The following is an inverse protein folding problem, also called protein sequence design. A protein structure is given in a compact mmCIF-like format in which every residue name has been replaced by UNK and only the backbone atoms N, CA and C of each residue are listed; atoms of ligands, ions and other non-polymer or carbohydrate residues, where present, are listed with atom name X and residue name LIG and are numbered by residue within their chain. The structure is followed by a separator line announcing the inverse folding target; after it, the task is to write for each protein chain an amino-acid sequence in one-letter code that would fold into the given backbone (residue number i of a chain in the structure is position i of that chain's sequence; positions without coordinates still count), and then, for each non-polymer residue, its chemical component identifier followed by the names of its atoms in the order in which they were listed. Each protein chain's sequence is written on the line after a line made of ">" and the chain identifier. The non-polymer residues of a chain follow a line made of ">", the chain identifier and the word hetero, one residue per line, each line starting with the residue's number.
data_IF_540614222385
#
_entry.id   IF_540614222385
#
_cell.length_a   1.000
_cell.length_b   1.000
_cell.length_c   1.000
_cell.angle_alpha   90.00
_cell.angle_beta   90.00
_cell.angle_gamma   90.00
#
_symmetry.space_group_name_H-M   'P 1'
#
loop_
_entity.id
_entity.type
_entity.pdbx_description
1 polymer ?
#
# COMPACT_ATOMS: atom_id res chain seq x y z
N UNK A 1 6.41 3.79 1.72
CA UNK A 1 6.40 3.11 0.47
C UNK A 1 6.96 1.98 0.23
N UNK A 2 8.42 1.93 0.48
CA UNK A 2 9.03 0.50 0.27
C UNK A 2 8.21 -0.76 1.38
N UNK A 3 7.82 -0.52 2.22
CA UNK A 3 7.32 -1.23 3.26
C UNK A 3 6.06 -1.51 2.20
N UNK A 4 5.38 -0.90 1.71
CA UNK A 4 4.04 -0.95 1.29
C UNK A 4 4.27 -2.31 -0.33
N UNK A 5 5.73 -1.62 -0.95
CA UNK A 5 6.16 -2.54 -2.03
C UNK A 5 6.26 -3.67 -1.04
N UNK A 6 6.94 -4.29 -0.60
CA UNK A 6 7.26 -5.68 0.31
C UNK A 6 6.51 -5.90 0.37
N UNK A 7 5.35 -5.49 1.26
CA UNK A 7 4.07 -6.55 1.85
C UNK A 7 3.09 -6.73 0.73
N UNK A 8 2.97 -5.72 -0.63
CA UNK A 8 2.59 -6.13 -1.82
C UNK A 8 2.53 -7.43 -2.22
N UNK A 9 4.13 -7.48 -2.32
CA UNK A 9 4.90 -8.62 -3.42
C UNK A 9 5.28 -10.12 -2.16
N UNK A 10 5.66 -9.81 -1.34
CA UNK A 10 5.82 -11.28 -0.14
C UNK A 10 4.63 -11.43 0.38
N UNK A 11 3.70 -10.78 1.07
CA UNK A 11 2.70 -11.14 1.39
C UNK A 11 1.42 -11.33 0.80
N UNK A 12 0.86 -10.00 0.50
CA UNK A 12 -0.74 -9.59 0.36
C UNK A 12 -0.85 -9.89 -1.33
N UNK A 13 0.06 -10.12 -2.15
CA UNK A 13 -0.15 -10.75 -3.25
C UNK A 13 -0.22 -12.37 -3.41
N UNK A 14 0.59 -13.22 -2.99
CA UNK A 14 0.29 -14.88 -2.23
C UNK A 14 -1.05 -14.76 -1.63
N UNK A 15 -1.40 -14.33 -0.83
CA UNK A 15 -2.42 -14.27 0.22
C UNK A 15 -3.61 -14.37 -0.14
N UNK A 16 -3.98 -12.88 -1.06
CA UNK A 16 -5.24 -12.83 -1.31
C UNK A 16 -5.44 -12.72 -2.74
N UNK A 17 -4.47 -13.10 -3.75
CA UNK A 17 -4.79 -13.30 -5.34
C UNK A 17 -4.64 -14.47 -5.49
N UNK A 18 -3.65 -15.20 -4.98
CA UNK A 18 -2.81 -16.67 -5.87
C UNK A 18 -4.01 -17.79 -4.93
N UNK A 19 -4.02 -17.62 -3.42
CA UNK A 19 -4.99 -18.61 -2.48
C UNK A 19 -6.47 -17.98 -2.24
N UNK A 20 -6.78 -16.34 -2.56
CA UNK A 20 -7.85 -16.05 -1.67
C UNK A 20 -8.66 -15.53 -3.23
N UNK A 21 -8.15 -15.97 -4.00
CA UNK A 21 -9.03 -15.48 -5.41
C UNK A 21 -9.40 -13.94 -5.90
N UNK A 22 -8.65 -13.36 -5.35
CA UNK A 22 -8.94 -11.63 -4.90
C UNK A 22 -8.50 -11.34 -6.51
N UNK A 23 -8.99 -10.36 -7.51
CA UNK A 23 -8.70 -9.64 -8.75
C UNK A 23 -7.26 -9.03 -8.35
N UNK A 24 -7.16 -8.35 -7.69
CA UNK A 24 -6.44 -7.34 -6.99
C UNK A 24 -6.38 -7.34 -5.56
N UNK A 25 -4.95 -6.63 -4.98
CA UNK A 25 -4.89 -6.57 -3.69
C UNK A 25 -3.28 -6.57 -3.70
N UNK A 26 -3.33 -5.36 -2.27
CA UNK A 26 -1.83 -5.01 -1.72
C UNK A 26 -1.97 -4.24 -0.32
N UNK A 27 -0.37 -3.68 -0.64
CA UNK A 27 -1.01 -2.29 0.34
C UNK A 27 -0.09 -1.08 -0.42
N UNK A 28 -0.20 0.18 -0.40
CA UNK A 28 -0.21 1.47 -0.99
C UNK A 28 0.33 2.45 0.40
N UNK A 29 0.68 3.43 -0.10
CA UNK A 29 1.55 4.76 0.80
C UNK A 29 0.62 5.94 -0.34
N UNK A 30 -0.08 6.78 0.14
CA UNK A 30 0.16 7.95 -0.37
C UNK A 30 1.02 8.80 0.56
N UNK A 31 1.94 9.66 -0.32
CA UNK A 31 2.60 10.73 -0.04
C UNK A 31 2.17 12.15 0.25
N UNK A 32 1.22 12.53 -0.08
CA UNK A 32 0.52 13.82 0.02
C UNK A 32 -0.16 14.02 1.58
N UNK A 33 -1.06 12.43 1.43
CA UNK A 33 -2.06 12.44 2.92
C UNK A 33 -1.35 11.85 3.98
N UNK A 34 -0.15 10.96 3.85
CA UNK A 34 0.57 10.07 4.92
C UNK A 34 0.06 8.94 5.27
N UNK A 35 -1.45 8.40 4.03
CA UNK A 35 -1.93 7.11 4.64
C UNK A 35 -0.95 6.29 3.96
N UNK A 36 -1.42 5.11 4.82
CA UNK A 36 -0.83 3.92 4.70
C UNK A 36 -2.42 3.27 4.97
N UNK A 37 -2.50 2.13 3.14
CA UNK A 37 -3.37 1.56 3.31
C UNK A 37 -3.06 0.01 2.36
N UNK A 38 -4.04 -0.51 3.19
CA UNK A 38 -3.97 -2.27 2.51
C UNK A 38 -5.57 -2.09 1.85
N UNK A 39 -5.70 -2.78 0.53
CA UNK A 39 -6.72 -3.11 -0.29
C UNK A 39 -6.77 -4.15 -0.87
N UNK A 40 -8.49 -4.27 -1.08
CA UNK A 40 -8.56 -5.49 -2.15
C UNK A 40 -9.78 -5.20 -2.80
N UNK A 41 -9.66 -6.07 -3.66
CA UNK A 41 -11.32 -5.53 -4.93
C UNK A 41 -11.37 -6.78 -5.99
N UNK A 42 -12.60 -6.88 -5.89
CA UNK A 42 -13.27 -7.79 -6.39
C UNK A 42 -12.55 -9.42 -5.47
N UNK A 43 -13.32 -8.77 -4.60
CA UNK A 43 -11.94 -9.99 -3.53
C UNK A 43 -13.66 -11.18 -2.69
N UNK A 44 -13.59 -12.39 -3.51
CA UNK A 44 -14.68 -13.55 -2.77
C UNK A 44 -14.72 -13.52 -1.43
N UNK A 45 -13.69 -13.26 -0.39
CA UNK A 45 -13.25 -13.57 0.99
C UNK A 45 -13.06 -12.73 1.23
N UNK A 46 -14.18 -12.22 1.72
CA UNK A 46 -14.14 -10.34 2.37
C UNK A 46 -13.73 -10.99 3.54
N UNK A 47 -13.87 -11.35 4.78
CA UNK A 47 -13.70 -11.40 6.12
C UNK A 47 -11.96 -12.13 6.58
N UNK A 48 -11.84 -13.30 5.50
CA UNK A 48 -10.56 -13.85 5.51
C UNK A 48 -9.31 -12.94 5.09
N UNK A 49 -10.00 -12.09 4.45
CA UNK A 49 -9.00 -10.48 3.34
C UNK A 49 -9.00 -9.92 4.86
N UNK A 50 -10.14 -9.64 6.00
CA UNK A 50 -9.72 -8.30 6.84
C UNK A 50 -8.67 -9.13 7.78
N UNK A 51 -8.73 -10.30 8.14
CA UNK A 51 -7.84 -10.98 9.04
C UNK A 51 -6.15 -10.96 8.26
N UNK A 52 -6.21 -11.57 7.15
CA UNK A 52 -4.83 -10.99 6.45
C UNK A 52 -4.38 -9.41 6.87
N UNK A 53 -4.99 -8.79 6.35
CA UNK A 53 -4.54 -7.09 7.11
C UNK A 53 -4.45 -7.09 8.02
N UNK A 54 -5.06 -7.62 9.40
CA UNK A 54 -5.05 -7.16 10.56
C UNK A 54 -3.56 -8.32 10.66
N UNK A 55 -3.39 -9.31 10.13
CA UNK A 55 -1.94 -9.88 10.42
C UNK A 55 -0.94 -9.50 9.52
N UNK A 56 -0.89 -8.25 9.01
CA UNK A 56 0.09 -8.15 8.54
C UNK A 56 1.98 -7.84 8.82
N UNK A 57 1.24 -7.05 10.48
CA UNK A 57 2.18 -6.64 11.58
C UNK A 57 3.03 -7.83 11.86
N UNK A 58 2.16 -8.82 12.39
CA UNK A 58 2.86 -9.82 12.39
C UNK A 58 3.46 -10.78 11.77
N UNK A 59 3.10 -10.84 10.55
CA UNK A 59 3.69 -11.35 9.36
C UNK A 59 5.16 -11.10 9.98
N UNK A 60 5.46 -9.80 9.56
CA UNK A 60 6.92 -9.06 8.94
C UNK A 60 7.58 -9.06 9.91
N UNK A 61 7.17 -9.18 11.79
CA UNK A 61 7.68 -9.44 12.64
C UNK A 61 8.38 -11.07 13.02
N UNK A 62 7.80 -12.24 11.98
CA UNK A 62 7.87 -13.26 11.98
C UNK A 62 9.00 -13.36 10.47
N UNK A 63 9.01 -12.23 9.58
CA UNK A 63 9.39 -12.70 8.29
C UNK A 63 10.78 -11.51 7.73
N UNK A 64 11.70 -11.32 8.70
CA UNK A 64 12.42 -10.11 8.69
C UNK A 64 13.24 -9.94 7.22
N UNK A 65 12.54 -8.51 6.56
CA UNK A 65 13.02 -8.20 5.21
C UNK A 65 14.15 -8.43 4.89
N UNK A 66 14.53 -8.83 3.66
CA UNK A 66 15.84 -9.16 3.24
C UNK A 66 16.75 -7.96 2.60
N UNK A 67 17.87 -7.82 2.17
CA UNK A 67 18.46 -6.81 1.46
C UNK A 67 17.41 -6.75 -0.12
N UNK A 68 17.50 -7.78 -0.48
CA UNK A 68 16.96 -8.62 -1.83
C UNK A 68 15.25 -7.81 -1.87
N UNK A 69 14.37 -8.06 -1.22
CA UNK A 69 13.34 -7.89 -1.32
C UNK A 69 13.21 -6.14 -1.01
N UNK A 70 13.98 -5.57 -0.54
CA UNK A 70 14.26 -4.05 -0.29
C UNK A 70 14.94 -3.51 -1.65
N UNK A 71 16.06 -3.97 -1.91
CA UNK A 71 16.43 -3.98 -3.58
C UNK A 71 15.27 -3.63 -4.61
N UNK A 72 14.65 -4.95 -4.65
CA UNK A 72 13.29 -4.87 -5.52
C UNK A 72 11.86 -4.12 -5.78
N UNK A 73 11.50 -3.43 -4.27
CA UNK A 73 10.89 -2.40 -3.79
C UNK A 73 11.59 -1.45 -4.33
N UNK A 74 12.96 -0.83 -4.05
CA UNK A 74 13.25 0.21 -4.64
C UNK A 74 13.36 0.48 -6.25
N UNK A 75 13.95 -0.23 -6.69
CA UNK A 75 14.00 -0.62 -8.42
C UNK A 75 12.59 -0.31 -8.85
N UNK A 76 11.42 -0.80 -8.40
CA UNK A 76 9.80 -0.91 -8.84
C UNK A 76 9.43 0.57 -8.49
N UNK A 77 9.73 1.26 -7.47
CA UNK A 77 9.28 2.40 -7.26
C UNK A 77 10.70 3.69 -8.29
N UNK A 78 11.87 3.47 -8.16
CA UNK A 78 12.74 4.24 -8.85
C UNK A 78 11.94 4.02 -10.41
N UNK A 79 11.79 2.90 -11.12
CA UNK A 79 11.34 2.94 -12.46
C UNK A 79 10.42 3.55 -12.50
N UNK A 80 9.22 3.50 -11.42
CA UNK A 80 7.77 4.52 -11.48
C UNK A 80 7.94 5.78 -11.54
N UNK A 81 9.61 6.29 -10.67
CA UNK A 81 9.27 7.50 -10.97
C UNK A 81 10.16 8.45 -11.45
N UNK A 82 11.32 7.77 -12.21
CA UNK A 82 12.41 7.82 -13.26
C UNK A 82 11.74 7.82 -14.82
N UNK A 83 10.48 6.83 -15.17
CA UNK A 83 9.30 6.42 -16.22
C UNK A 83 8.99 7.96 -16.88
N UNK A 84 9.25 7.79 -18.29
CA UNK A 84 9.35 9.00 -19.22
C UNK A 84 8.20 9.42 -19.51
N UNK A 85 7.41 10.72 -19.24
CA UNK A 85 6.23 11.02 -19.81
C UNK A 85 6.33 11.64 -20.98
N UNK A 86 4.99 11.57 -21.49
CA UNK A 86 4.31 12.53 -22.63
C UNK A 86 4.72 13.90 -21.58
N UNK A 87 4.83 14.46 -23.15
CA UNK A 87 5.27 16.13 -22.83
C UNK A 87 3.70 17.19 -22.18
N UNK A 88 2.85 16.26 -22.28
CA UNK A 88 1.88 17.43 -21.87
C UNK A 88 1.57 16.44 -20.10
N UNK A 89 2.23 15.13 -19.93
CA UNK A 89 1.94 13.94 -19.30
C UNK A 89 3.05 14.98 -17.76
N UNK A 90 4.09 15.07 -18.10
CA UNK A 90 5.37 16.24 -17.74
C UNK A 90 4.91 17.57 -17.15
N UNK A 91 4.12 18.27 -17.80
CA UNK A 91 3.92 19.43 -17.58
C UNK A 91 2.54 19.53 -16.49
N UNK A 92 1.62 18.43 -16.55
CA UNK A 92 0.76 17.77 -15.77
C UNK A 92 1.50 17.89 -14.79
N UNK A 93 2.14 16.86 -14.09
CA UNK A 93 3.14 16.55 -13.63
C UNK A 93 3.54 17.90 -12.52
N UNK A 94 4.63 18.68 -13.61
CA UNK A 94 5.05 19.30 -12.76
C UNK A 94 4.35 20.75 -12.21
N UNK A 95 2.88 20.87 -12.60
CA UNK A 95 1.77 21.77 -12.43
C UNK A 95 1.58 21.34 -10.98
N UNK A 96 1.38 20.20 -11.09
CA UNK A 96 0.62 19.28 -9.97
C UNK A 96 1.44 19.65 -8.76
N UNK A 97 3.07 19.13 -8.44
CA UNK A 97 4.04 19.61 -8.01
C UNK A 97 4.06 20.67 -6.79
N UNK A 98 4.03 21.94 -7.99
CA UNK A 98 4.45 23.07 -7.93
C UNK A 98 3.12 23.58 -6.95
N UNK A 99 1.68 23.40 -7.16
CA UNK A 99 0.65 23.38 -6.33
C UNK A 99 0.46 22.41 -4.89
N UNK A 100 1.74 21.40 -5.23
CA UNK A 100 1.48 21.31 -3.40
C UNK A 100 3.46 21.31 -2.90
N UNK A 101 3.60 22.21 -3.54
CA UNK A 101 5.25 23.24 -2.91
C UNK A 101 6.67 22.25 -2.99
N UNK A 102 6.09 21.15 -3.70
CA UNK A 102 7.31 20.38 -4.30
C UNK A 102 8.07 20.74 -5.20
N UNK A 103 9.28 21.28 -4.68
CA UNK A 103 10.31 21.57 -5.47
C UNK A 103 10.97 20.51 -6.18
N UNK A 104 11.91 20.55 -6.79
CA UNK A 104 13.00 20.10 -7.42
C UNK A 104 13.93 19.41 -6.90
N UNK A 105 14.51 20.21 -5.70
CA UNK A 105 15.18 19.63 -4.58
C UNK A 105 14.62 18.91 -3.88
N UNK A 106 13.51 18.88 -3.18
CA UNK A 106 12.80 17.86 -2.58
C UNK A 106 12.45 16.35 -3.13
N UNK A 107 12.29 16.80 -4.70
CA UNK A 107 12.14 15.03 -5.64
C UNK A 107 13.48 14.69 -5.43
N UNK A 108 14.61 15.49 -5.72
CA UNK A 108 15.75 14.72 -5.81
C UNK A 108 16.46 14.16 -4.25
N UNK A 109 15.79 14.65 -3.50
CA UNK A 109 16.31 14.38 -2.17
C UNK A 109 15.39 13.10 -1.63
N UNK A 110 14.32 13.27 -2.09
CA UNK A 110 13.09 12.28 -1.52
C UNK A 110 13.70 10.56 -2.56
N UNK A 111 14.31 10.90 -3.98
CA UNK A 111 14.77 9.76 -4.73
C UNK A 111 15.89 9.40 -3.85
N UNK A 112 17.13 10.28 -3.89
CA UNK A 112 18.47 9.91 -2.71
C UNK A 112 18.05 8.69 -1.47
N UNK A 113 16.86 9.35 -0.56
CA UNK A 113 16.24 8.80 1.01
C UNK A 113 15.91 7.45 0.43
N UNK A 114 15.23 6.96 -1.01
CA UNK A 114 14.28 5.75 -1.49
C UNK A 114 16.35 4.66 -2.13
N UNK A 115 16.56 5.54 -2.57
CA UNK A 115 17.92 4.80 -2.71
C UNK A 115 18.22 4.19 -1.60
N UNK A 116 18.40 4.89 -0.76
CA UNK A 116 19.13 4.75 1.05
C UNK A 116 18.49 3.98 1.84
N UNK A 117 17.43 3.25 1.33
CA UNK A 117 16.53 2.61 2.37
C UNK A 117 17.38 1.27 2.91
N UNK A 118 17.20 0.85 3.96
CA UNK A 118 17.92 -0.06 4.47
C UNK A 118 16.91 -1.20 5.33
N UNK A 119 17.13 -2.52 5.24
CA UNK A 119 16.13 -3.58 5.80
C UNK A 119 15.77 -3.47 6.91
N UNK A 120 16.44 -2.84 7.80
CA UNK A 120 16.17 -2.64 9.26
C UNK A 120 15.41 -1.03 9.58
N UNK A 121 15.30 -0.22 8.23
CA UNK A 121 14.43 0.87 8.54
C UNK A 121 12.88 0.62 7.70
N UNK A 122 12.82 -0.50 6.93
CA UNK A 122 12.05 -1.25 6.83
C UNK A 122 10.73 -1.88 8.16
N UNK A 123 11.97 -2.54 8.72
CA UNK A 123 10.96 -3.49 10.01
C UNK A 123 11.08 -2.42 10.95
N UNK A 124 11.68 -1.11 11.03
CA UNK A 124 11.07 -0.08 12.14
C UNK A 124 9.79 0.36 11.60
N UNK A 125 9.92 0.96 10.71
CA UNK A 125 8.82 1.43 10.18
C UNK A 125 7.35 0.02 10.22
N UNK A 126 7.41 -0.72 9.78
CA UNK A 126 6.52 -2.06 10.21
C UNK A 126 6.24 -2.01 11.40
N UNK A 127 6.38 -1.95 12.73
CA UNK A 127 6.83 -2.23 14.22
C UNK A 127 6.19 -0.40 14.62
N UNK A 128 6.67 0.54 14.19
CA UNK A 128 5.94 1.55 14.42
C UNK A 128 4.32 2.10 13.92
N UNK A 129 4.22 1.23 12.94
CA UNK A 129 3.30 1.85 12.49
C UNK A 129 1.35 1.09 11.74
N UNK A 130 2.45 -0.70 12.07
CA UNK A 130 1.08 -1.60 11.25
C UNK A 130 0.68 -2.24 12.59
N UNK A 131 1.18 -1.95 13.71
CA UNK A 131 0.20 -2.59 15.35
C UNK A 131 -0.69 -1.37 15.71
N UNK A 132 -0.61 -0.44 15.29
CA UNK A 132 -2.14 0.57 15.14
C UNK A 132 -3.19 0.04 15.03
N UNK A 133 -4.17 0.72 15.69
CA UNK A 133 -5.56 0.60 14.93
C UNK A 133 -5.69 1.16 13.79
N UNK A 134 -6.79 0.35 13.02
CA UNK A 134 -7.00 0.53 11.72
C UNK A 134 -8.13 0.77 11.38
N UNK A 135 -8.31 2.20 10.56
CA UNK A 135 -9.79 2.71 9.58
C UNK A 135 -10.19 1.25 9.19
N UNK A 136 -11.35 0.43 8.84
CA UNK A 136 -11.80 0.15 7.50
C UNK A 136 -13.22 0.62 6.92
N UNK A 137 -13.05 0.27 5.69
CA UNK A 137 -13.98 0.66 4.69
C UNK A 137 -14.51 -0.63 4.25
N UNK A 138 -15.40 -1.15 3.62
CA UNK A 138 -15.89 -1.99 2.77
C UNK A 138 -17.11 -1.67 1.84
N UNK A 139 -16.88 -1.61 0.71
CA UNK A 139 -18.32 -1.77 -0.23
C UNK A 139 -18.64 -3.22 -0.97
N UNK A 140 -19.53 -3.42 -0.69
CA UNK A 140 -19.94 -5.31 -1.05
C UNK A 140 -21.18 -4.95 -1.41
N UNK A 141 -21.61 -5.91 -1.71
CA UNK A 141 -22.90 -6.53 -1.92
C UNK A 141 -23.86 -6.74 -0.88
N UNK A 142 -25.60 -6.24 -0.92
CA UNK A 142 -25.99 -6.96 0.35
C UNK A 142 -26.31 -8.65 0.63
N UNK A 143 -25.99 -9.05 -0.05
CA UNK A 143 -25.75 -10.48 0.39
C UNK A 143 -24.76 -10.58 1.55
N UNK A 144 -23.54 -10.19 1.33
CA UNK A 144 -22.32 -10.21 2.25
C UNK A 144 -22.21 -9.40 3.20
N UNK A 145 -23.39 -8.35 3.40
CA UNK A 145 -23.61 -7.44 4.36
C UNK A 145 -23.81 -8.59 6.06
N UNK A 146 -24.30 -9.27 5.89
CA UNK A 146 -24.59 -10.30 7.33
C UNK A 146 -23.41 -10.85 7.36
N UNK A 147 -22.09 -10.80 6.82
CA UNK A 147 -21.17 -11.45 7.47
C UNK A 147 -19.90 -10.66 7.76
N UNK A 148 -20.37 -9.18 7.52
CA UNK A 148 -19.25 -8.09 8.35
C UNK A 148 -20.18 -8.21 9.44
N UNK A 149 -18.84 -7.77 10.66
CA UNK A 149 -18.43 -7.61 11.74
C UNK A 149 -20.14 -6.21 12.20
N UNK A 150 -20.45 -6.67 13.44
CA UNK A 150 -21.50 -5.84 13.93
C UNK A 150 -21.07 -4.26 13.84
N UNK A 151 -19.86 -4.25 14.10
CA UNK A 151 -19.14 -2.81 14.61
C UNK A 151 -19.25 -1.71 13.23
N UNK A 152 -19.36 -2.39 12.54
CA UNK A 152 -19.16 -1.75 11.26
C UNK A 152 -20.72 -0.67 10.98
N UNK A 153 -20.56 0.46 10.60
CA UNK A 153 -21.61 1.67 10.18
C UNK A 153 -21.92 1.39 8.69
N UNK A 154 -23.57 0.88 8.77
CA UNK A 154 -23.78 0.22 7.23
C UNK A 154 -24.55 1.42 6.64
N UNK A 155 -23.88 1.71 5.31
CA UNK A 155 -25.15 2.64 4.53
C UNK A 155 -25.47 2.03 3.21
N UNK A 156 -26.29 2.63 2.85
CA UNK A 156 -26.91 1.85 1.17
C UNK A 156 -26.32 2.53 0.02
N UNK A 157 -25.97 2.48 -0.52
CA UNK A 157 -25.56 3.26 -1.74
C UNK A 157 -27.04 3.45 -3.24
N UNK A 158 -27.04 4.86 -3.08
CA UNK A 158 -28.29 4.36 -3.93
C UNK A 158 -27.59 4.20 -5.55
N UNK A 159 -28.27 3.41 -6.05
CA UNK A 159 -27.28 3.15 -7.28
C UNK A 159 -28.29 4.45 -8.70
#
# INVERSE_FOLDING_TARGET
>A
MILARVLSQQYLHPVLREQGGAYGGGASYDQTTGLFRFYSYRDPELIKTLDVFHAAGDWVSKHPVTHQEVEEAVLSIVSGIDAPGSPAGEARTAHHQWLQGRSEEMRRAFRRAILAVTPKQVMQAAETYLNQEMSMAVVTSKENECSLPSEFVRHTLKA
#
